data_IF_715956829723
#
_entry.id   IF_715956829723
#
_cell.length_a   1.000
_cell.length_b   1.000
_cell.length_c   1.000
_cell.angle_alpha   90.00
_cell.angle_beta   90.00
_cell.angle_gamma   90.00
#
_symmetry.space_group_name_H-M   'P 1'
#
loop_
_entity.id
_entity.type
_entity.pdbx_description
1 polymer ?
#
# COMPACT_ATOMS: atom_id res chain seq x y z
N UNK A 1 -1.68 28.61 10.59
CA UNK A 1 -1.87 27.02 11.23
C UNK A 1 -1.78 27.38 12.73
N UNK A 2 -2.90 27.34 13.67
CA UNK A 2 -3.32 27.30 14.57
C UNK A 2 -2.45 25.75 15.14
N UNK A 3 -2.71 25.31 17.03
CA UNK A 3 -1.77 24.21 17.19
C UNK A 3 -2.79 23.55 17.18
N UNK A 4 -4.27 23.74 17.24
CA UNK A 4 -5.14 22.76 17.15
C UNK A 4 -5.47 22.16 15.44
N UNK A 5 -5.58 23.18 14.39
CA UNK A 5 -5.41 22.88 13.09
C UNK A 5 -4.04 21.99 12.93
N UNK A 6 -3.09 21.70 13.50
CA UNK A 6 -1.87 21.10 13.30
C UNK A 6 -1.95 19.92 13.82
N UNK A 7 -2.97 20.06 14.58
CA UNK A 7 -3.27 18.41 15.65
C UNK A 7 -4.37 17.39 15.13
N UNK A 8 -4.86 18.32 14.33
CA UNK A 8 -5.96 17.58 13.32
C UNK A 8 -5.62 16.97 11.78
N UNK A 9 -4.40 18.04 11.40
CA UNK A 9 -3.95 17.67 9.91
C UNK A 9 -3.04 16.07 10.33
N UNK A 10 -2.46 16.29 11.66
CA UNK A 10 -1.46 14.69 12.05
C UNK A 10 -2.22 14.06 12.37
N UNK A 11 -3.22 14.37 12.81
CA UNK A 11 -4.56 12.97 12.89
C UNK A 11 -4.63 12.22 11.95
N UNK A 12 -5.30 12.97 10.32
CA UNK A 12 -5.47 12.70 9.37
C UNK A 12 -4.54 11.93 8.84
N UNK A 13 -3.35 12.42 8.79
CA UNK A 13 -2.20 11.78 8.41
C UNK A 13 -1.79 10.20 8.82
N UNK A 14 -1.73 10.55 10.28
CA UNK A 14 -1.51 9.30 10.60
C UNK A 14 -2.56 8.40 10.42
N UNK A 15 -3.95 8.33 10.46
CA UNK A 15 -4.97 7.09 9.51
C UNK A 15 -4.88 7.26 8.54
N UNK A 16 -4.33 7.90 7.41
CA UNK A 16 -4.02 7.45 6.05
C UNK A 16 -2.62 6.27 5.75
N UNK A 17 -1.81 6.83 6.96
CA UNK A 17 -0.46 5.84 7.09
C UNK A 17 -0.86 4.27 7.76
N UNK A 18 -1.91 4.58 8.48
CA UNK A 18 -2.42 2.95 9.08
C UNK A 18 -3.16 2.23 7.82
N UNK A 19 -4.29 2.98 7.22
CA UNK A 19 -4.91 3.07 5.89
C UNK A 19 -3.86 2.21 4.73
N UNK A 20 -2.30 2.78 4.69
CA UNK A 20 -1.68 2.24 3.24
C UNK A 20 -0.99 0.94 3.83
N UNK A 21 -0.47 0.51 5.15
CA UNK A 21 0.15 -0.71 5.95
C UNK A 21 -1.17 -1.00 5.81
N UNK A 22 -1.80 -1.50 6.13
CA UNK A 22 -3.30 -2.12 5.78
C UNK A 22 -3.44 -2.97 4.34
N UNK A 23 -3.44 -1.84 3.26
CA UNK A 23 -3.50 -2.24 1.93
C UNK A 23 -2.56 -2.78 1.36
N UNK A 24 -1.14 -2.52 1.61
CA UNK A 24 -0.09 -3.02 1.67
C UNK A 24 0.22 -4.58 1.87
N UNK A 25 0.03 -4.77 3.47
CA UNK A 25 -0.25 -6.28 4.21
C UNK A 25 -0.81 -7.36 3.19
N UNK A 26 -2.58 -6.52 2.56
CA UNK A 26 -3.41 -7.54 1.69
C UNK A 26 -2.68 -7.26 0.35
N UNK A 27 -1.94 -6.51 -0.10
CA UNK A 27 -1.07 -6.66 -1.57
C UNK A 27 -0.12 -7.98 -1.73
N UNK A 28 0.29 -7.78 -0.46
CA UNK A 28 1.98 -8.76 -0.32
C UNK A 28 1.30 -10.20 -0.50
N UNK A 29 0.54 -10.41 0.92
CA UNK A 29 -0.50 -11.41 0.93
C UNK A 29 -1.25 -11.74 -0.65
N UNK A 30 -1.65 -11.35 -1.42
CA UNK A 30 -2.17 -11.72 -2.65
C UNK A 30 -1.20 -12.00 -3.50
N UNK A 31 0.17 -11.13 -3.41
CA UNK A 31 1.17 -11.53 -4.56
C UNK A 31 1.56 -12.81 -4.20
N UNK A 32 1.37 -13.41 -2.81
CA UNK A 32 2.34 -14.42 -2.23
C UNK A 32 1.36 -15.92 -2.36
N UNK A 33 0.09 -15.78 -2.20
CA UNK A 33 -0.97 -16.74 -2.84
C UNK A 33 -1.31 -16.95 -3.91
N UNK A 34 -1.30 -15.74 -4.98
CA UNK A 34 -0.81 -16.16 -5.92
C UNK A 34 0.45 -17.20 -6.74
N UNK A 35 1.46 -16.76 -6.16
CA UNK A 35 2.92 -17.39 -6.02
C UNK A 35 2.86 -18.66 -6.18
N UNK A 36 1.85 -19.12 -4.71
CA UNK A 36 1.49 -20.69 -4.53
C UNK A 36 0.48 -21.50 -5.30
N UNK A 37 -0.63 -20.33 -6.16
CA UNK A 37 -1.30 -21.19 -7.12
C UNK A 37 -0.38 -21.45 -8.48
N UNK A 38 0.19 -20.23 -8.35
CA UNK A 38 1.25 -20.25 -9.86
C UNK A 38 2.17 -21.86 -9.94
N UNK A 39 2.60 -22.00 -8.60
CA UNK A 39 3.81 -23.33 -8.76
C UNK A 39 2.68 -24.53 -8.30
N UNK A 40 1.13 -24.77 -7.94
CA UNK A 40 0.48 -25.46 -7.94
C UNK A 40 -1.06 -26.02 -9.09
N UNK A 41 -1.06 -24.88 -9.73
CA UNK A 41 -2.12 -24.61 -10.29
C UNK A 41 -3.26 -25.44 -10.89
N UNK A 42 -4.29 -24.23 -10.56
CA UNK A 42 -5.73 -24.28 -10.93
C UNK A 42 -6.25 -23.76 -12.08
N UNK A 43 -5.73 -22.04 -12.10
CA UNK A 43 -6.41 -20.85 -13.06
C UNK A 43 -5.16 -20.83 -14.23
N UNK A 44 -5.62 -20.41 -15.24
CA UNK A 44 -4.42 -20.46 -16.23
C UNK A 44 -2.88 -19.58 -15.62
N UNK A 45 -2.08 -19.97 -16.24
CA UNK A 45 -0.71 -19.60 -16.06
C UNK A 45 -0.96 -18.03 -15.97
N UNK A 46 -1.53 -17.27 -17.12
CA UNK A 46 -1.38 -15.98 -18.29
C UNK A 46 -2.02 -15.21 -16.61
N UNK A 47 -3.67 -15.60 -16.56
CA UNK A 47 -4.15 -14.83 -15.15
C UNK A 47 -3.57 -15.15 -14.16
N UNK A 48 -3.28 -15.91 -13.52
CA UNK A 48 -1.83 -15.28 -12.24
C UNK A 48 -0.79 -14.87 -12.45
N UNK A 49 -0.17 -14.40 -13.86
CA UNK A 49 1.11 -13.58 -14.04
C UNK A 49 0.34 -12.43 -14.42
N UNK A 50 -0.70 -11.79 -14.62
CA UNK A 50 -1.35 -10.87 -15.04
C UNK A 50 -1.73 -10.29 -13.29
N UNK A 51 -2.47 -10.81 -12.59
CA UNK A 51 -2.65 -10.75 -11.05
C UNK A 51 -1.39 -10.20 -9.89
N UNK A 52 0.11 -11.48 -10.48
CA UNK A 52 1.11 -10.67 -10.34
C UNK A 52 1.73 -9.46 -10.04
N UNK A 53 1.53 -8.88 -11.69
CA UNK A 53 2.22 -7.87 -12.45
C UNK A 53 1.13 -7.08 -11.86
N UNK A 54 0.16 -6.77 -11.67
CA UNK A 54 -1.09 -5.71 -11.22
C UNK A 54 -0.74 -5.78 -9.76
N UNK A 55 -0.34 -6.42 -8.91
CA UNK A 55 0.20 -6.37 -7.08
C UNK A 55 1.35 -5.62 -7.47
N UNK A 56 2.30 -6.32 -8.25
CA UNK A 56 3.42 -5.20 -7.71
C UNK A 56 3.23 -4.19 -8.41
N UNK A 57 2.57 -3.72 -9.37
CA UNK A 57 2.56 -2.25 -10.03
C UNK A 57 1.47 -1.51 -8.36
N UNK A 58 0.48 -1.80 -8.09
CA UNK A 58 -0.13 -1.79 -7.00
C UNK A 58 0.85 -1.26 -5.63
N UNK A 59 1.66 -2.43 -5.11
CA UNK A 59 3.13 -1.81 -4.32
C UNK A 59 4.02 -0.93 -4.58
N UNK A 60 4.27 -0.91 -5.56
CA UNK A 60 5.29 0.23 -6.22
C UNK A 60 4.13 1.66 -5.90
N UNK A 61 2.91 1.94 -6.54
CA UNK A 61 1.86 2.92 -5.84
C UNK A 61 1.74 3.33 -4.84
N UNK A 62 1.87 2.29 -3.99
CA UNK A 62 1.99 2.11 -2.02
C UNK A 62 2.89 2.97 -1.49
N UNK A 63 4.35 2.44 -2.57
CA UNK A 63 5.40 2.87 -1.44
C UNK A 63 5.61 4.23 -2.09
N UNK A 64 5.07 5.05 -2.98
CA UNK A 64 4.75 6.45 -3.50
C UNK A 64 4.05 7.21 -2.76
N UNK A 65 3.15 6.55 -2.37
CA UNK A 65 2.22 6.95 -1.06
C UNK A 65 2.95 7.21 0.37
N UNK A 66 3.45 6.33 0.91
CA UNK A 66 4.50 6.04 1.79
C UNK A 66 5.47 7.61 1.82
N UNK A 67 6.13 7.47 0.69
CA UNK A 67 6.88 8.91 0.73
C UNK A 67 5.89 10.02 0.71
N UNK A 68 4.85 10.21 0.16
CA UNK A 68 4.59 11.36 -0.02
C UNK A 68 3.88 11.87 1.62
N UNK A 69 3.27 10.77 2.64
CA UNK A 69 2.78 10.39 3.74
C UNK A 69 4.30 10.87 4.66
N UNK A 70 5.41 10.57 4.23
CA UNK A 70 7.00 10.58 5.19
C UNK A 70 6.98 12.81 5.23
N UNK A 71 6.98 12.79 3.86
CA UNK A 71 7.13 14.48 3.34
C UNK A 71 6.14 15.48 4.33
N UNK A 72 4.68 14.62 3.89
CA UNK A 72 3.84 15.41 4.62
C UNK A 72 3.74 15.55 6.21
N UNK A 73 4.42 14.15 7.01
CA UNK A 73 4.52 14.54 8.75
C UNK A 73 6.11 15.36 8.87
N UNK A 74 6.91 15.38 7.96
CA UNK A 74 8.18 16.36 7.84
C UNK A 74 7.92 17.61 7.97
N UNK A 75 6.89 17.97 6.69
CA UNK A 75 6.45 19.57 6.74
C UNK A 75 5.36 20.23 7.72
N UNK A 76 5.13 18.97 8.34
CA UNK A 76 4.37 19.80 9.80
C UNK A 76 5.21 20.01 10.85
N UNK A 77 6.48 20.15 10.96
CA UNK A 77 7.52 20.58 11.98
C UNK A 77 8.42 21.31 11.50
#
# INVERSE_FOLDING_TARGET
MTPDEQQEVRRLIDAHEHTLQVCRACAETTRDLAWEVKRGSVPSPEALVATVDEVERILAELGQVEIAIAEMKAALW
#
